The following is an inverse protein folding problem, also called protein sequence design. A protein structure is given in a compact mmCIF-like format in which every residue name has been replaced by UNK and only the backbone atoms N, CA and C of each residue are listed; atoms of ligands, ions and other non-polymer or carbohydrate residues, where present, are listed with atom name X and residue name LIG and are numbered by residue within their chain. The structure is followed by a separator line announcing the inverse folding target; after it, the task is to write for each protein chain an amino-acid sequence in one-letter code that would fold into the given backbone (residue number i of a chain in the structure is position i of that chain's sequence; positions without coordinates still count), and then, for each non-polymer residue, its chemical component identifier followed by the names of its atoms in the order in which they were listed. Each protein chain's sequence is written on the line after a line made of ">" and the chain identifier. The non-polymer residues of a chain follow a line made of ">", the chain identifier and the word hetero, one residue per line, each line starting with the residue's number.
data_IF_458607443625
#
_entry.id   IF_458607443625
#
_cell.length_a   1.000
_cell.length_b   1.000
_cell.length_c   1.000
_cell.angle_alpha   90.00
_cell.angle_beta   90.00
_cell.angle_gamma   90.00
#
_symmetry.space_group_name_H-M   'P 1'
#
loop_
_entity.id
_entity.type
_entity.pdbx_description
1 polymer ?
#
# COMPACT_ATOMS: atom_id res chain seq x y z
N UNK A 1 6.30 16.71 -17.24
CA UNK A 1 6.39 17.77 -16.08
C UNK A 1 6.10 16.77 -14.93
N UNK A 2 7.05 16.80 -13.64
CA UNK A 2 6.88 15.64 -13.06
C UNK A 2 6.24 16.40 -11.47
N UNK A 3 4.97 16.10 -11.47
CA UNK A 3 4.64 16.40 -10.22
C UNK A 3 5.26 16.60 -8.85
N UNK A 4 5.46 17.01 -8.15
CA UNK A 4 5.53 17.20 -6.59
C UNK A 4 4.39 16.34 -5.46
N UNK A 5 4.30 15.16 -5.22
CA UNK A 5 3.58 14.50 -4.91
C UNK A 5 3.53 14.68 -3.17
N UNK A 6 4.45 15.16 -2.75
CA UNK A 6 4.75 15.71 -1.16
C UNK A 6 3.56 17.19 -1.32
N UNK A 7 3.66 17.66 -1.68
CA UNK A 7 3.22 19.50 -2.02
C UNK A 7 1.31 18.96 -2.65
N UNK A 8 0.99 17.83 -2.49
CA UNK A 8 -0.20 18.10 -2.58
C UNK A 8 -1.35 17.89 -1.19
N UNK A 9 -2.20 18.18 -1.43
CA UNK A 9 -3.28 18.90 -0.13
C UNK A 9 -4.34 17.52 -0.15
N UNK A 10 -4.01 16.34 0.42
CA UNK A 10 -5.19 15.43 0.43
C UNK A 10 -4.95 14.59 1.80
N UNK A 11 -6.25 14.23 2.01
CA UNK A 11 -6.26 13.22 3.71
C UNK A 11 -5.49 12.10 3.15
N UNK A 12 -5.01 12.16 4.67
CA UNK A 12 -4.05 11.18 4.58
C UNK A 12 -4.29 9.92 4.94
N UNK A 13 -3.81 8.37 5.14
CA UNK A 13 -4.43 7.25 5.26
C UNK A 13 -4.91 7.34 7.09
N UNK A 14 -6.09 6.59 6.64
CA UNK A 14 -6.57 6.06 7.80
C UNK A 14 -5.54 4.90 8.94
N UNK A 15 -5.02 5.17 9.96
CA UNK A 15 -4.36 4.27 10.39
C UNK A 15 -4.81 3.98 11.62
N UNK A 16 -4.51 2.42 12.05
CA UNK A 16 -5.48 1.59 13.14
C UNK A 16 -4.19 0.65 13.32
N UNK A 17 -4.59 -0.01 14.47
CA UNK A 17 -3.35 -1.47 15.03
C UNK A 17 -2.94 -1.77 13.92
N UNK A 18 -3.85 -2.41 13.22
CA UNK A 18 -3.66 -3.30 11.99
C UNK A 18 -2.67 -3.40 10.85
N UNK A 19 -2.81 -1.87 10.74
CA UNK A 19 -2.27 -0.88 9.66
C UNK A 19 -0.62 -0.19 10.23
N UNK A 20 -0.81 0.25 11.08
CA UNK A 20 0.32 0.95 11.63
C UNK A 20 1.86 0.32 11.19
N UNK A 21 2.00 -1.37 11.09
CA UNK A 21 3.10 -1.54 10.78
C UNK A 21 3.77 -1.48 8.91
N UNK A 22 2.57 -1.20 8.16
CA UNK A 22 2.82 -0.99 7.45
C UNK A 22 3.33 0.43 6.31
N UNK A 23 2.26 1.12 7.09
CA UNK A 23 2.83 2.78 7.41
C UNK A 23 3.40 3.16 8.10
N UNK A 24 4.24 3.08 9.05
CA UNK A 24 5.45 3.01 9.36
C UNK A 24 7.01 2.70 8.66
N UNK A 25 6.52 1.53 7.77
CA UNK A 25 7.73 1.28 7.10
C UNK A 25 7.52 2.10 5.54
N UNK A 26 6.30 2.61 5.25
CA UNK A 26 5.76 3.22 4.32
C UNK A 26 6.61 4.94 4.53
N UNK A 27 6.49 4.92 5.71
CA UNK A 27 7.26 6.48 6.11
C UNK A 27 8.99 6.29 6.19
N UNK A 28 9.56 5.19 6.30
CA UNK A 28 10.42 4.75 6.11
C UNK A 28 10.95 4.52 4.57
N UNK A 29 10.58 4.63 3.71
CA UNK A 29 10.35 4.09 2.32
C UNK A 29 10.60 2.95 2.33
N UNK A 30 10.16 1.71 3.05
CA UNK A 30 10.16 0.78 2.99
C UNK A 30 8.97 -0.15 2.28
N UNK A 31 8.67 -0.96 1.68
CA UNK A 31 7.54 -1.51 0.89
C UNK A 31 7.63 -3.32 2.18
N UNK A 32 6.92 -3.38 3.30
CA UNK A 32 6.52 -4.17 3.98
C UNK A 32 5.28 -4.53 3.89
N UNK A 33 5.18 -6.36 3.45
CA UNK A 33 3.71 -7.33 3.52
C UNK A 33 3.70 -8.10 4.22
N UNK A 34 2.52 -8.37 4.60
CA UNK A 34 2.31 -9.99 5.42
C UNK A 34 2.72 -10.81 4.97
N UNK A 35 3.21 -12.36 5.82
CA UNK A 35 3.48 -13.08 5.18
C UNK A 35 2.95 -14.39 6.11
N UNK A 36 1.78 -15.36 5.48
CA UNK A 36 1.53 -16.35 6.38
C UNK A 36 2.45 -17.42 6.57
N UNK A 37 2.62 -17.67 8.16
CA UNK A 37 3.76 -19.32 8.50
C UNK A 37 3.14 -19.87 8.18
N UNK A 38 1.66 -20.11 8.19
CA UNK A 38 1.14 -21.76 8.05
C UNK A 38 1.18 -22.30 6.65
N UNK A 39 1.27 -21.05 5.46
CA UNK A 39 0.72 -21.37 3.94
C UNK A 39 2.02 -20.69 2.83
N UNK A 40 2.38 -20.12 3.66
CA UNK A 40 3.79 -19.38 2.68
C UNK A 40 3.39 -18.73 1.99
N UNK A 41 2.04 -18.25 1.76
CA UNK A 41 1.68 -17.04 0.73
C UNK A 41 1.89 -15.74 1.35
N UNK A 42 2.20 -14.90 0.73
CA UNK A 42 2.14 -13.09 0.92
C UNK A 42 0.66 -12.95 1.04
N UNK A 43 0.01 -11.67 1.78
CA UNK A 43 -0.82 -11.28 1.65
C UNK A 43 -0.98 -9.90 1.83
N UNK A 44 -2.04 -9.15 1.26
CA UNK A 44 -2.08 -7.66 0.83
C UNK A 44 -3.38 -7.05 0.51
N UNK A 45 -4.49 -6.42 1.31
CA UNK A 45 -4.11 -5.18 2.24
C UNK A 45 -3.38 -5.84 3.71
N UNK A 46 -2.84 -5.70 4.71
CA UNK A 46 -3.37 -6.01 5.91
C UNK A 46 -4.11 -6.60 6.33
N UNK A 47 -4.16 -7.90 7.03
CA UNK A 47 -4.92 -8.86 7.53
C UNK A 47 -4.84 -8.98 8.91
N UNK A 48 -5.55 -9.28 9.62
CA UNK A 48 -5.52 -10.01 11.13
C UNK A 48 -5.27 -10.89 10.83
N UNK A 49 -6.12 -12.08 9.81
CA UNK A 49 -6.09 -13.44 9.70
C UNK A 49 -5.83 -13.58 8.00
N UNK A 50 -4.97 -14.84 7.51
CA UNK A 50 -4.58 -15.07 5.92
C UNK A 50 -5.93 -15.39 5.46
N UNK A 51 -6.49 -14.80 4.37
CA UNK A 51 -7.56 -15.27 3.10
C UNK A 51 -7.12 -16.66 3.28
N UNK A 52 -6.11 -17.06 2.77
CA UNK A 52 -5.64 -18.47 2.12
C UNK A 52 -6.00 -19.19 2.93
N UNK A 53 -6.01 -19.53 4.38
CA UNK A 53 -5.21 -20.72 4.85
C UNK A 53 -6.36 -20.44 6.60
N UNK A 54 -6.55 -19.19 6.38
CA UNK A 54 -6.99 -18.88 8.03
C UNK A 54 -6.74 -18.85 8.92
N UNK A 55 -5.68 -19.21 8.72
CA UNK A 55 -4.15 -18.93 9.72
C UNK A 55 -3.57 -17.71 10.28
N UNK A 56 -3.65 -17.97 11.32
CA UNK A 56 -3.27 -16.20 11.87
C UNK A 56 -1.79 -15.93 12.25
N UNK A 57 -0.79 -16.70 11.97
CA UNK A 57 0.68 -16.54 11.89
C UNK A 57 0.78 -15.43 10.64
N UNK A 58 0.37 -14.63 10.74
CA UNK A 58 0.82 -13.31 9.85
C UNK A 58 2.76 -12.29 10.51
N UNK A 59 3.62 -12.35 9.67
CA UNK A 59 4.69 -11.84 10.07
C UNK A 59 4.92 -10.58 8.82
N UNK A 60 5.33 -9.45 9.51
CA UNK A 60 5.65 -8.95 8.19
C UNK A 60 7.25 -8.96 7.51
N UNK A 61 7.34 -9.01 6.48
CA UNK A 61 8.43 -9.12 5.59
C UNK A 61 8.64 -8.11 4.85
N UNK A 62 9.81 -7.22 4.39
CA UNK A 62 10.18 -6.29 3.22
C UNK A 62 9.98 -6.98 2.17
N UNK A 63 9.28 -6.21 0.83
CA UNK A 63 9.26 -6.75 0.07
C UNK A 63 10.49 -6.54 -1.11
N UNK A 64 10.73 -7.00 -2.23
CA UNK A 64 11.85 -7.15 -3.03
C UNK A 64 12.41 -5.51 -3.62
N UNK A 65 11.09 -4.85 -3.54
CA UNK A 65 11.16 -3.60 -4.54
C UNK A 65 10.76 -4.04 -5.69
N UNK A 66 11.23 -4.84 -6.32
CA UNK A 66 11.16 -5.47 -8.22
C UNK A 66 9.34 -5.51 -7.95
N UNK A 67 9.04 -5.19 -9.28
CA UNK A 67 7.73 -5.67 -9.51
C UNK A 67 7.31 -5.78 -11.54
N UNK A 68 5.94 -6.19 -11.32
CA UNK A 68 6.08 -6.32 -13.56
C UNK A 68 4.64 -5.32 -13.31
N UNK A 69 4.31 -4.11 -14.32
CA UNK A 69 2.75 -4.09 -14.53
C UNK A 69 2.37 -5.10 -14.56
N UNK A 70 1.07 -4.89 -13.82
CA UNK A 70 0.09 -5.68 -14.43
C UNK A 70 -1.13 -5.39 -15.47
N UNK A 71 -1.57 -3.93 -15.34
CA UNK A 71 -2.22 -3.19 -15.81
C UNK A 71 -1.98 -1.78 -15.41
N UNK A 72 -2.54 -0.65 -16.03
CA UNK A 72 -2.71 0.61 -15.91
C UNK A 72 -4.32 1.17 -16.47
N UNK A 73 -4.77 2.85 -16.01
CA UNK A 73 -5.29 3.48 -16.38
C UNK A 73 -4.85 4.93 -15.62
N UNK A 74 -5.50 5.99 -16.81
CA UNK A 74 -5.13 7.22 -16.28
C UNK A 74 -6.71 7.91 -16.14
N UNK A 75 -6.25 8.76 -14.95
CA UNK A 75 -7.29 9.44 -14.37
C UNK A 75 -7.01 11.22 -14.96
N UNK A 76 -8.08 11.32 -15.65
CA UNK A 76 -8.53 13.05 -16.26
C UNK A 76 -9.09 13.86 -15.12
N UNK A 77 -9.64 13.43 -14.42
CA UNK A 77 -10.81 13.58 -13.68
C UNK A 77 -10.93 12.97 -12.08
N UNK A 78 -9.95 13.68 -11.05
CA UNK A 78 -10.09 13.40 -9.76
C UNK A 78 -11.05 13.35 -9.04
N UNK A 79 -11.43 12.16 -8.29
CA UNK A 79 -12.44 11.89 -7.36
C UNK A 79 -12.40 13.46 -5.76
N UNK A 80 -11.32 13.94 -5.50
CA UNK A 80 -11.24 14.77 -3.95
C UNK A 80 -9.88 16.30 -5.08
N UNK A 81 -10.37 17.00 -4.98
CA UNK A 81 -9.52 18.20 -5.81
C UNK A 81 -8.21 18.25 -5.05
N UNK A 82 -7.65 17.74 -4.14
CA UNK A 82 -6.24 17.96 -3.37
C UNK A 82 -5.59 17.22 -4.76
N UNK A 83 -6.24 16.19 -5.87
CA UNK A 83 -5.35 15.79 -6.83
C UNK A 83 -5.45 16.25 -7.81
N UNK A 84 -6.10 17.36 -7.96
CA UNK A 84 -5.84 18.34 -9.46
C UNK A 84 -5.04 18.34 -10.01
N UNK A 85 -3.33 18.83 -9.56
CA UNK A 85 -2.40 19.46 -10.08
C UNK A 85 -1.60 18.39 -10.45
N UNK A 86 -2.28 17.22 -10.28
CA UNK A 86 -1.21 16.01 -10.22
C UNK A 86 -2.21 15.11 -11.59
N UNK A 87 -3.39 15.60 -12.30
CA UNK A 87 -3.44 15.05 -13.13
C UNK A 87 -3.37 15.57 -14.74
N UNK A 88 -2.89 14.45 -15.79
CA UNK A 88 -3.65 13.21 -15.36
C UNK A 88 -2.73 12.35 -14.74
N UNK A 89 -2.80 11.13 -13.91
CA UNK A 89 -2.19 10.52 -12.95
C UNK A 89 -2.15 8.88 -13.33
#
# INVERSE_FOLDING_TARGET
>A
MSVDLSALKTPGPTITTLTQPFWDAAAQGQLKIQHCEDCGKAVFYPRPMCPHCWGKRLVWKEASGKGRLKSFSQVGKPGHPGWLPAAPY
#
